data_IF_725249914010
#
_entry.id   IF_725249914010
#
_cell.length_a   1.000
_cell.length_b   1.000
_cell.length_c   1.000
_cell.angle_alpha   90.00
_cell.angle_beta   90.00
_cell.angle_gamma   90.00
#
_symmetry.space_group_name_H-M   'P 1'
#
loop_
_entity.id
_entity.type
_entity.pdbx_description
1 polymer ?
#
# COMPACT_ATOMS: atom_id res chain seq x y z
N UNK A 1 -4.69 26.33 19.87
CA UNK A 1 -4.99 25.28 18.49
C UNK A 1 -6.45 24.50 18.98
N UNK A 2 -7.24 25.06 18.80
CA UNK A 2 -8.76 24.70 19.03
C UNK A 2 -8.86 23.26 17.80
N UNK A 3 -9.00 22.41 18.67
CA UNK A 3 -9.34 20.50 18.56
C UNK A 3 -10.84 21.27 17.89
N UNK A 4 -10.88 20.86 16.18
CA UNK A 4 -12.22 21.16 15.52
C UNK A 4 -13.41 19.97 15.72
N UNK A 5 -14.17 20.00 16.86
CA UNK A 5 -14.97 19.38 17.28
C UNK A 5 -16.14 18.93 16.20
N UNK A 6 -15.64 18.34 15.54
CA UNK A 6 -16.35 17.04 14.49
C UNK A 6 -16.24 15.66 14.57
N UNK A 7 -16.08 15.44 16.13
CA UNK A 7 -16.53 14.21 16.20
C UNK A 7 -17.74 14.55 17.62
N UNK A 8 -18.65 14.27 17.37
CA UNK A 8 -19.69 13.98 18.39
C UNK A 8 -19.38 13.03 19.20
N UNK A 9 -19.86 12.90 20.45
CA UNK A 9 -19.79 11.38 20.56
C UNK A 9 -20.47 10.38 20.28
N UNK A 10 -20.21 9.04 20.31
CA UNK A 10 -20.85 8.15 19.66
C UNK A 10 -22.89 8.07 20.21
N UNK A 11 -23.44 8.49 19.27
CA UNK A 11 -24.89 8.81 19.42
C UNK A 11 -25.43 7.10 19.71
N UNK A 12 -26.38 6.82 20.72
CA UNK A 12 -26.82 5.78 20.53
C UNK A 12 -28.08 6.32 19.81
N UNK A 13 -28.18 4.88 19.22
CA UNK A 13 -28.81 4.38 17.87
C UNK A 13 -29.63 5.74 17.16
N UNK A 14 -29.53 5.80 15.57
CA UNK A 14 -30.36 6.71 15.71
C UNK A 14 -31.62 5.98 14.29
N UNK A 15 -32.82 5.99 14.30
CA UNK A 15 -33.74 5.35 13.84
C UNK A 15 -33.90 6.43 12.69
N UNK A 16 -33.84 5.41 11.47
CA UNK A 16 -34.16 5.64 10.14
C UNK A 16 -32.66 6.54 9.07
N UNK A 17 -32.11 5.76 9.69
CA UNK A 17 -30.47 5.39 9.07
C UNK A 17 -30.14 4.62 8.70
N UNK A 18 -31.30 3.52 8.08
CA UNK A 18 -30.82 2.21 7.26
C UNK A 18 -30.78 0.66 8.25
N UNK A 19 -30.24 1.10 9.30
CA UNK A 19 -29.74 0.19 9.94
C UNK A 19 -30.34 -0.42 11.67
N UNK A 20 -30.48 -1.63 11.88
CA UNK A 20 -30.77 -1.84 12.90
C UNK A 20 -29.67 -1.51 14.06
N UNK A 21 -30.09 -0.93 14.94
CA UNK A 21 -29.28 -0.07 16.10
C UNK A 21 -29.85 -1.08 17.25
N UNK A 22 -29.09 -0.94 18.91
CA UNK A 22 -29.57 -1.17 19.96
C UNK A 22 -31.21 -0.76 20.37
N UNK A 23 -31.97 -1.68 20.17
CA UNK A 23 -33.00 -1.28 20.97
C UNK A 23 -34.27 -1.35 20.12
N UNK A 24 -34.10 -1.57 18.50
CA UNK A 24 -34.69 -1.29 17.10
C UNK A 24 -35.09 -2.96 16.72
N UNK A 25 -36.04 -2.85 15.79
CA UNK A 25 -36.34 -4.70 15.22
C UNK A 25 -35.81 -4.15 13.98
N UNK A 26 -36.21 -3.36 13.32
CA UNK A 26 -36.20 -2.93 11.69
C UNK A 26 -35.55 -1.12 11.56
N UNK A 27 -34.89 -1.02 10.55
CA UNK A 27 -34.87 0.41 10.41
C UNK A 27 -35.08 0.83 8.86
N UNK A 28 -36.62 1.36 8.16
CA UNK A 28 -37.22 1.38 7.33
C UNK A 28 -36.41 2.40 6.34
N UNK A 29 -35.24 3.25 7.15
CA UNK A 29 -34.99 4.68 6.20
C UNK A 29 -35.49 5.72 6.50
N UNK A 30 -35.49 6.33 5.47
CA UNK A 30 -36.87 7.20 4.61
C UNK A 30 -37.72 6.90 4.76
N UNK A 31 -38.14 5.69 4.36
CA UNK A 31 -39.58 5.35 4.61
C UNK A 31 -40.14 4.63 5.25
N UNK A 32 -39.84 4.12 5.99
CA UNK A 32 -40.36 4.08 7.76
C UNK A 32 -40.53 4.83 8.28
N UNK A 33 -39.87 6.03 8.30
CA UNK A 33 -40.34 7.68 8.84
C UNK A 33 -40.99 8.00 8.37
N UNK A 34 -41.83 7.99 7.15
CA UNK A 34 -43.22 8.16 6.32
C UNK A 34 -44.09 7.29 6.45
N UNK A 35 -44.05 6.35 7.40
CA UNK A 35 -44.55 5.21 6.92
C UNK A 35 -45.12 4.66 5.78
N UNK A 36 -44.31 4.31 4.93
CA UNK A 36 -44.25 3.82 3.42
C UNK A 36 -43.49 2.17 3.24
N UNK A 37 -42.60 2.14 4.13
CA UNK A 37 -42.22 1.12 4.47
C UNK A 37 -43.23 -0.32 4.86
N UNK A 38 -43.54 -1.12 4.59
CA UNK A 38 -44.64 -1.93 4.29
C UNK A 38 -44.25 -2.93 6.01
N UNK A 39 -42.91 -2.65 6.48
CA UNK A 39 -42.72 -3.77 7.44
C UNK A 39 -42.08 -3.31 8.90
N UNK A 40 -41.95 -2.38 8.67
CA UNK A 40 -41.16 -1.55 9.74
C UNK A 40 -42.22 0.08 9.97
N UNK A 41 -42.13 0.21 11.11
CA UNK A 41 -43.40 1.38 11.64
C UNK A 41 -41.92 2.96 11.22
N UNK A 42 -42.19 4.36 11.72
CA UNK A 42 -41.62 5.28 11.75
C UNK A 42 -40.68 5.59 13.40
N UNK A 43 -40.87 4.35 14.28
CA UNK A 43 -40.42 4.26 15.72
C UNK A 43 -39.23 3.17 15.54
N UNK A 44 -39.11 2.83 13.94
CA UNK A 44 -38.31 1.40 14.49
C UNK A 44 -39.10 -0.06 14.95
N UNK A 45 -39.71 -0.48 15.04
CA UNK A 45 -40.72 -1.71 15.47
C UNK A 45 -41.34 -2.36 14.46
N UNK A 46 -41.27 -3.49 14.32
CA UNK A 46 -42.21 -3.81 13.02
C UNK A 46 -43.50 -4.03 13.20
N UNK A 47 -43.84 -3.81 11.71
CA UNK A 47 -45.90 -3.61 11.85
C UNK A 47 -46.63 -5.08 12.82
N UNK A 48 -47.94 -4.61 13.15
CA UNK A 48 -48.14 -6.04 13.55
C UNK A 48 -48.10 -7.17 12.33
N UNK A 49 -47.75 -8.30 12.72
CA UNK A 49 -47.79 -9.46 12.18
C UNK A 49 -46.51 -9.38 11.08
N UNK A 50 -45.76 -8.52 11.02
CA UNK A 50 -44.27 -8.91 10.59
C UNK A 50 -43.43 -9.79 11.31
N UNK A 51 -42.76 -10.07 10.47
CA UNK A 51 -41.74 -11.15 11.39
C UNK A 51 -40.13 -10.53 11.28
N UNK A 52 -40.40 -9.79 10.20
CA UNK A 52 -38.77 -9.14 9.57
C UNK A 52 -39.31 -7.95 8.78
N UNK A 53 -37.87 -7.68 8.31
CA UNK A 53 -37.95 -6.38 7.37
C UNK A 53 -36.79 -6.71 6.74
N UNK A 54 -37.88 -6.22 5.04
CA UNK A 54 -36.91 -6.55 3.29
C UNK A 54 -35.56 -5.69 3.42
N UNK A 55 -36.02 -4.48 3.98
CA UNK A 55 -34.48 -3.42 4.29
C UNK A 55 -33.44 -4.05 4.80
N UNK A 56 -33.86 -5.10 5.89
CA UNK A 56 -32.65 -5.06 7.17
C UNK A 56 -32.14 -6.48 6.90
N UNK A 57 -32.88 -7.19 6.43
CA UNK A 57 -32.97 -8.25 6.89
C UNK A 57 -32.86 -9.65 5.43
N UNK A 58 -31.68 -10.33 4.78
CA UNK A 58 -31.12 -10.84 3.83
C UNK A 58 -32.38 -12.31 3.91
N UNK A 59 -32.83 -12.85 4.67
CA UNK A 59 -33.57 -13.71 4.45
C UNK A 59 -35.41 -13.30 5.15
N UNK A 60 -35.62 -12.00 4.77
CA UNK A 60 -36.97 -11.42 4.62
C UNK A 60 -37.24 -11.54 3.13
N UNK A 61 -38.59 -11.61 2.97
CA UNK A 61 -39.45 -11.58 1.76
C UNK A 61 -40.97 -10.96 1.76
N UNK A 62 -41.14 -9.99 1.53
CA UNK A 62 -42.73 -9.84 1.74
C UNK A 62 -43.21 -9.74 3.61
N UNK A 63 -42.05 -8.99 4.77
CA UNK A 63 -42.37 -9.13 5.82
C UNK A 63 -42.15 -10.56 6.81
N UNK A 64 -42.22 -11.59 5.78
CA UNK A 64 -41.96 -12.56 6.40
C UNK A 64 -41.07 -13.57 6.46
N UNK A 65 -40.46 -14.42 7.07
CA UNK A 65 -39.12 -15.59 7.01
C UNK A 65 -39.16 -16.54 5.42
N UNK A 66 -38.32 -16.16 4.80
CA UNK A 66 -37.96 -16.64 3.88
C UNK A 66 -37.93 -18.63 3.44
N UNK A 67 -38.70 -18.99 2.97
CA UNK A 67 -38.51 -20.50 2.50
C UNK A 67 -37.13 -20.77 2.45
N UNK A 68 -36.88 -21.79 2.93
CA UNK A 68 -35.42 -22.45 2.94
C UNK A 68 -35.01 -22.59 1.10
N UNK A 69 -33.79 -22.92 0.80
CA UNK A 69 -33.34 -22.24 -0.53
C UNK A 69 -33.45 -20.82 -0.99
N UNK A 70 -33.86 -20.00 -0.08
CA UNK A 70 -34.19 -18.87 -0.78
C UNK A 70 -32.49 -18.15 -0.46
N UNK A 71 -32.45 -17.52 -1.79
CA UNK A 71 -31.17 -17.36 -1.92
C UNK A 71 -31.11 -15.66 -1.23
N UNK A 72 -29.83 -15.86 -0.51
CA UNK A 72 -29.97 -14.39 0.39
C UNK A 72 -28.57 -13.66 0.38
N UNK A 73 -27.80 -14.29 0.32
CA UNK A 73 -26.02 -13.97 0.26
C UNK A 73 -25.69 -13.87 -1.48
N UNK A 74 -24.86 -12.75 -1.85
CA UNK A 74 -24.38 -13.18 -3.17
C UNK A 74 -23.20 -12.31 -2.76
N UNK A 75 -21.80 -12.45 -2.03
CA UNK A 75 -20.94 -12.20 -2.05
C UNK A 75 -19.88 -11.67 -3.10
N UNK A 76 -19.71 -10.51 -3.71
CA UNK A 76 -18.07 -11.06 -4.66
C UNK A 76 -16.82 -10.80 -3.86
N UNK A 77 -16.31 -12.01 -4.43
CA UNK A 77 -15.07 -12.58 -3.69
C UNK A 77 -13.95 -12.52 -2.70
N UNK A 78 -15.17 -12.28 -1.56
CA UNK A 78 -14.35 -11.77 -0.38
C UNK A 78 -13.53 -13.45 0.60
N UNK A 79 -14.31 -14.22 0.17
CA UNK A 79 -14.00 -15.41 0.48
C UNK A 79 -13.57 -16.91 -0.08
N UNK A 80 -13.11 -16.92 -0.82
CA UNK A 80 -12.34 -17.64 -1.93
C UNK A 80 -12.57 -19.62 -1.73
N UNK A 81 -12.36 -19.18 -0.43
CA UNK A 81 -12.77 -21.18 0.08
C UNK A 81 -14.16 -21.10 0.76
N UNK A 82 -15.34 -20.54 0.23
CA UNK A 82 -16.68 -20.28 0.85
C UNK A 82 -17.17 -20.60 -0.58
N UNK A 83 -18.71 -21.02 -1.27
CA UNK A 83 -19.04 -20.68 -1.69
C UNK A 83 -20.11 -19.14 -2.02
N UNK A 84 -19.88 -18.74 -3.26
CA UNK A 84 -20.27 -17.07 -3.68
C UNK A 84 -21.72 -16.97 -2.61
N UNK A 85 -22.47 -18.27 -3.15
CA UNK A 85 -23.96 -18.04 -2.47
C UNK A 85 -24.44 -18.91 -1.20
N UNK A 86 -25.29 -17.97 -0.29
CA UNK A 86 -25.87 -18.80 0.78
C UNK A 86 -27.33 -18.58 0.58
N UNK A 87 -27.94 -19.71 1.45
CA UNK A 87 -29.63 -19.54 1.37
C UNK A 87 -29.86 -19.54 2.70
N UNK A 88 -31.09 -19.22 2.74
CA UNK A 88 -32.06 -18.86 3.63
C UNK A 88 -32.17 -20.56 4.43
N UNK A 89 -32.61 -21.12 5.40
CA UNK A 89 -32.99 -21.89 6.05
C UNK A 89 -34.31 -22.57 6.63
N UNK A 90 -34.97 -20.69 5.82
CA UNK A 90 -36.36 -20.99 6.26
C UNK A 90 -36.76 -20.83 7.66
N UNK A 91 -36.03 -20.20 8.41
CA UNK A 91 -36.47 -20.11 10.28
C UNK A 91 -36.11 -19.05 10.79
N UNK A 92 -34.63 -18.53 9.92
CA UNK A 92 -34.37 -17.19 10.66
C UNK A 92 -34.23 -16.18 9.43
N UNK A 93 -34.77 -14.76 9.82
CA UNK A 93 -34.10 -13.47 8.86
C UNK A 93 -33.06 -13.23 8.65
N UNK A 94 -32.09 -13.83 9.40
CA UNK A 94 -30.60 -13.72 9.32
C UNK A 94 -30.38 -14.68 7.97
N UNK A 95 -29.07 -14.50 7.14
CA UNK A 95 -28.89 -15.56 6.22
C UNK A 95 -27.62 -15.90 6.72
N UNK A 96 -27.93 -17.24 7.08
CA UNK A 96 -26.74 -18.26 7.17
C UNK A 96 -25.03 -18.00 6.30
N UNK A 97 -24.18 -17.78 7.20
CA UNK A 97 -22.76 -17.92 6.65
C UNK A 97 -22.83 -18.70 5.67
N UNK A 98 -22.12 -18.54 4.15
CA UNK A 98 -21.69 -19.79 2.78
C UNK A 98 -20.91 -21.14 3.24
N UNK A 99 -21.40 -21.83 3.06
CA UNK A 99 -21.22 -23.49 2.99
C UNK A 99 -19.24 -22.77 2.64
N UNK A 100 -18.50 -23.79 3.26
CA UNK A 100 -17.13 -24.23 3.17
C UNK A 100 -17.19 -24.91 1.71
N UNK A 101 -16.44 -24.69 0.57
CA UNK A 101 -15.79 -25.14 -0.63
C UNK A 101 -15.04 -26.78 0.06
N UNK A 102 -14.98 -27.44 -0.26
CA UNK A 102 -14.07 -29.08 -0.80
C UNK A 102 -13.06 -28.81 -0.23
N UNK A 103 -12.67 -29.33 0.90
CA UNK A 103 -10.95 -29.40 1.34
C UNK A 103 -10.30 -30.28 0.00
N UNK A 104 -9.31 -28.97 -0.04
CA UNK A 104 -8.04 -28.97 -1.60
C UNK A 104 -8.45 -28.16 -2.49
N UNK A 105 -9.94 -27.52 -2.35
CA UNK A 105 -9.87 -26.83 -3.57
C UNK A 105 -9.32 -25.73 -3.41
N UNK A 106 -8.07 -25.34 -4.74
CA UNK A 106 -7.64 -24.20 -5.30
C UNK A 106 -7.20 -22.86 -4.57
N UNK A 107 -6.53 -22.16 -3.94
CA UNK A 107 -7.38 -21.02 -3.16
C UNK A 107 -6.11 -19.96 -3.55
N UNK A 108 -6.11 -18.39 -3.78
CA UNK A 108 -5.26 -17.58 -4.45
C UNK A 108 -4.35 -16.62 -3.11
N UNK A 109 -5.00 -16.78 -1.91
CA UNK A 109 -4.40 -16.03 -1.08
C UNK A 109 -3.05 -16.39 -0.79
N UNK A 110 -2.62 -17.86 -1.51
CA UNK A 110 -1.44 -18.45 -1.21
C UNK A 110 -1.14 -18.97 -2.25
N UNK A 111 0.66 -19.01 -2.57
CA UNK A 111 0.76 -19.88 -4.08
C UNK A 111 0.66 -21.32 -3.84
N UNK A 112 0.01 -22.07 -4.21
CA UNK A 112 -0.27 -23.34 -3.89
C UNK A 112 -1.42 -23.53 -2.94
N UNK A 113 -1.94 -22.40 -2.95
CA UNK A 113 -3.17 -22.52 -1.75
C UNK A 113 -3.90 -23.46 -1.89
N UNK A 114 -4.60 -24.19 -0.53
CA UNK A 114 -5.25 -24.92 -0.62
C UNK A 114 -6.43 -25.18 0.38
N UNK A 115 -8.31 -24.78 0.19
CA UNK A 115 -9.25 -24.48 1.02
C UNK A 115 -8.74 -25.91 1.99
N UNK A 116 -9.15 -25.68 3.29
CA UNK A 116 -9.05 -26.76 4.82
C UNK A 116 -10.63 -26.71 4.83
N UNK A 117 -10.83 -27.64 5.37
CA UNK A 117 -12.57 -28.23 6.02
C UNK A 117 -13.64 -26.98 6.51
N UNK A 118 -12.35 -26.04 6.83
CA UNK A 118 -13.29 -25.09 8.15
C UNK A 118 -13.27 -24.19 6.92
N UNK A 119 -13.31 -22.95 6.03
CA UNK A 119 -13.12 -22.53 4.54
C UNK A 119 -12.10 -21.72 5.04
N UNK A 120 -10.61 -22.03 5.29
CA UNK A 120 -9.57 -20.78 5.22
C UNK A 120 -8.82 -21.53 4.44
N UNK A 121 -8.00 -20.61 3.30
CA UNK A 121 -6.92 -21.05 2.44
C UNK A 121 -5.61 -20.86 3.51
N UNK A 122 -5.47 -22.22 3.45
CA UNK A 122 -3.86 -22.84 3.53
C UNK A 122 -2.77 -22.37 3.15
N UNK A 123 -1.76 -21.94 3.18
CA UNK A 123 -0.29 -22.32 2.48
C UNK A 123 0.81 -23.42 2.37
N UNK A 124 1.34 -23.69 1.28
CA UNK A 124 1.64 -24.83 1.55
C UNK A 124 2.61 -25.49 2.48
N UNK A 125 3.12 -24.56 3.09
CA UNK A 125 3.96 -24.84 4.76
C UNK A 125 2.63 -25.53 5.58
N UNK A 126 1.49 -25.10 5.88
CA UNK A 126 0.29 -25.35 6.33
C UNK A 126 0.03 -27.01 6.23
N UNK A 127 0.04 -26.75 4.76
CA UNK A 127 -0.75 -28.00 4.22
C UNK A 127 0.34 -29.45 4.25
N UNK A 128 2.15 -29.34 4.80
CA UNK A 128 2.94 -30.76 4.66
C UNK A 128 2.78 -30.60 6.09
N UNK A 129 2.90 -29.53 7.32
CA UNK A 129 2.92 -29.39 8.69
C UNK A 129 2.11 -28.12 9.35
N UNK A 130 1.14 -28.58 10.16
CA UNK A 130 0.79 -27.86 10.38
C UNK A 130 1.05 -26.57 11.52
N UNK A 131 2.45 -26.96 12.38
CA UNK A 131 3.22 -26.06 12.66
C UNK A 131 4.14 -24.92 11.85
N UNK A 132 4.18 -25.30 10.70
CA UNK A 132 4.61 -24.57 10.37
C UNK A 132 3.41 -23.46 9.27
N UNK A 133 3.82 -22.01 9.10
CA UNK A 133 3.23 -21.21 8.31
C UNK A 133 4.04 -20.29 7.04
N UNK A 134 3.63 -19.63 6.01
CA UNK A 134 4.28 -18.85 5.13
C UNK A 134 5.06 -17.46 5.73
N UNK A 135 5.76 -17.79 5.67
CA UNK A 135 6.71 -16.30 6.14
C UNK A 135 8.19 -15.41 4.45
N UNK A 136 7.91 -14.65 5.03
CA UNK A 136 8.95 -13.94 4.07
C UNK A 136 10.61 -13.38 4.38
N UNK A 137 11.46 -14.45 3.90
CA UNK A 137 12.66 -14.44 3.94
C UNK A 137 13.11 -13.01 3.71
N UNK A 138 14.27 -12.64 4.57
CA UNK A 138 14.97 -11.49 4.47
C UNK A 138 16.28 -11.80 3.41
N UNK A 139 17.30 -12.95 3.35
CA UNK A 139 17.93 -12.79 2.62
C UNK A 139 18.00 -12.72 1.12
N UNK A 140 18.42 -11.95 0.42
CA UNK A 140 18.43 -11.15 -1.04
C UNK A 140 18.24 -11.84 -1.87
N UNK A 141 18.96 -13.28 -2.03
CA UNK A 141 18.34 -14.49 -2.60
C UNK A 141 17.49 -14.94 -2.97
N UNK A 142 16.46 -14.80 -1.32
CA UNK A 142 15.52 -16.00 -1.10
C UNK A 142 14.31 -15.02 -0.91
N UNK A 143 14.58 -14.10 -1.21
CA UNK A 143 13.19 -13.11 -0.73
C UNK A 143 11.75 -13.33 -1.43
N UNK A 144 12.01 -14.13 -2.77
CA UNK A 144 10.84 -14.62 -3.70
C UNK A 144 10.57 -16.09 -3.83
N UNK A 145 11.46 -16.55 -2.83
CA UNK A 145 11.55 -18.40 -2.68
C UNK A 145 10.08 -18.46 -1.59
N UNK A 146 9.39 -19.27 -1.65
CA UNK A 146 8.33 -20.02 -0.47
C UNK A 146 8.98 -20.22 0.24
N UNK A 147 8.79 -19.55 1.62
CA UNK A 147 9.25 -19.63 2.59
C UNK A 147 8.61 -20.37 3.92
N UNK A 148 8.82 -20.73 4.59
CA UNK A 148 7.99 -21.42 6.34
C UNK A 148 8.57 -20.91 7.45
N UNK A 149 8.14 -20.89 8.08
CA UNK A 149 8.58 -21.17 9.50
C UNK A 149 7.74 -21.90 10.64
N UNK A 150 8.54 -22.24 11.66
CA UNK A 150 7.34 -22.83 12.99
C UNK A 150 6.87 -21.76 14.06
N UNK A 151 5.60 -21.80 13.84
CA UNK A 151 5.13 -20.71 14.54
C UNK A 151 5.11 -20.95 16.36
N UNK A 152 5.40 -22.01 16.83
CA UNK A 152 5.52 -22.58 18.09
C UNK A 152 6.55 -22.27 18.86
N UNK A 153 7.58 -22.36 17.60
CA UNK A 153 9.19 -22.05 18.29
C UNK A 153 10.08 -21.47 17.77
N UNK A 154 9.30 -19.67 17.34
CA UNK A 154 9.96 -18.53 16.93
C UNK A 154 10.77 -18.93 15.74
N UNK A 155 10.69 -20.00 14.89
CA UNK A 155 11.59 -20.46 14.42
C UNK A 155 12.27 -19.34 13.34
N UNK A 156 13.59 -20.08 12.76
CA UNK A 156 13.53 -19.53 11.43
C UNK A 156 13.02 -19.00 10.26
N UNK A 157 12.60 -17.96 9.31
CA UNK A 157 12.10 -18.12 7.92
C UNK A 157 12.73 -18.61 7.25
N UNK A 158 12.28 -20.06 6.41
CA UNK A 158 13.49 -20.41 5.62
C UNK A 158 13.06 -20.93 4.41
N UNK A 159 13.54 -21.18 3.27
CA UNK A 159 13.09 -21.88 2.38
C UNK A 159 12.44 -23.45 2.26
N UNK A 160 11.23 -23.23 1.64
CA UNK A 160 10.79 -24.84 2.25
C UNK A 160 11.45 -25.86 1.66
N UNK A 161 12.39 -25.76 0.72
CA UNK A 161 13.23 -27.20 0.51
C UNK A 161 14.06 -27.18 1.41
N UNK A 162 14.55 -26.36 2.63
CA UNK A 162 15.27 -26.81 3.51
C UNK A 162 14.90 -27.40 4.74
N UNK A 163 13.37 -27.60 4.87
CA UNK A 163 12.15 -28.02 5.81
C UNK A 163 11.69 -29.03 5.00
N UNK A 164 11.77 -29.57 4.14
CA UNK A 164 11.32 -31.10 3.42
C UNK A 164 12.33 -31.25 2.17
N UNK A 165 13.15 -31.02 2.20
CA UNK A 165 14.26 -32.01 1.69
C UNK A 165 14.71 -33.19 0.52
N UNK A 166 13.70 -33.99 1.19
CA UNK A 166 13.46 -35.14 0.52
C UNK A 166 12.10 -35.19 -0.68
N UNK A 167 11.54 -34.05 -0.32
CA UNK A 167 10.46 -33.94 -1.70
C UNK A 167 10.56 -33.25 -2.49
N UNK A 168 11.34 -31.53 -1.91
CA UNK A 168 11.76 -30.93 -2.78
C UNK A 168 13.08 -30.39 -3.20
N UNK A 169 13.71 -31.17 -4.50
CA UNK A 169 15.17 -30.70 -4.80
C UNK A 169 15.89 -29.72 -4.77
N UNK A 170 14.81 -28.76 -5.14
CA UNK A 170 15.21 -27.73 -6.04
C UNK A 170 14.07 -26.49 -5.15
N UNK A 171 14.33 -24.86 -5.23
CA UNK A 171 13.86 -23.67 -4.82
C UNK A 171 12.70 -24.00 -5.18
N UNK A 172 11.58 -23.35 -4.46
CA UNK A 172 10.03 -22.96 -5.24
C UNK A 172 10.37 -21.60 -4.78
N UNK A 173 9.20 -20.66 -6.24
CA UNK A 173 9.41 -19.55 -6.33
C UNK A 173 7.90 -19.24 -5.94
N UNK A 174 8.27 -17.83 -5.42
CA UNK A 174 6.36 -17.26 -5.28
C UNK A 174 6.40 -16.35 -6.82
N UNK A 175 4.99 -16.34 -7.26
CA UNK A 175 4.73 -15.85 -7.84
C UNK A 175 4.77 -14.52 -8.44
N UNK A 176 4.60 -13.71 -9.92
CA UNK A 176 5.25 -12.20 -10.37
C UNK A 176 4.02 -11.68 -9.14
N UNK A 177 4.23 -10.88 -8.75
CA UNK A 177 2.66 -10.17 -7.96
C UNK A 177 3.15 -9.79 -6.84
N UNK A 178 3.31 -11.45 -6.12
CA UNK A 178 3.35 -11.89 -4.23
C UNK A 178 4.37 -10.76 -3.95
N UNK A 179 3.84 -10.11 -2.58
CA UNK A 179 4.83 -9.63 -1.76
C UNK A 179 5.89 -10.34 -0.82
N UNK A 180 6.95 -9.61 -1.33
CA UNK A 180 8.50 -10.05 -0.38
C UNK A 180 8.82 -9.06 0.81
N UNK A 181 9.75 -9.51 1.40
CA UNK A 181 10.25 -9.03 2.45
C UNK A 181 10.23 -7.10 2.27
N UNK A 182 10.46 -6.75 1.34
CA UNK A 182 10.42 -5.15 1.06
C UNK A 182 9.80 -4.54 -0.23
N UNK A 183 9.04 -5.60 -0.80
CA UNK A 183 9.02 -5.55 -2.09
C UNK A 183 7.84 -6.09 -2.58
N UNK A 184 7.68 -6.54 -4.33
CA UNK A 184 6.89 -7.21 -5.37
C UNK A 184 8.00 -8.75 -5.91
N UNK A 185 7.39 -9.12 -5.82
CA UNK A 185 8.09 -10.28 -6.91
C UNK A 185 8.21 -10.17 -8.33
N UNK A 186 9.17 -10.28 -8.99
CA UNK A 186 9.21 -10.22 -10.50
C UNK A 186 10.42 -10.87 -11.16
N UNK A 187 10.14 -11.89 -11.45
CA UNK A 187 11.08 -12.82 -12.38
C UNK A 187 12.04 -13.17 -11.59
N UNK A 188 11.58 -13.70 -10.03
CA UNK A 188 12.39 -14.26 -9.20
C UNK A 188 13.32 -13.45 -8.64
N UNK A 189 12.79 -11.81 -8.65
CA UNK A 189 13.26 -11.09 -8.08
C UNK A 189 12.77 -10.24 -7.29
N UNK A 190 12.97 -9.68 -5.78
CA UNK A 190 12.25 -8.94 -4.75
C UNK A 190 12.64 -7.46 -5.44
N UNK A 191 11.20 -6.79 -6.37
CA UNK A 191 11.57 -5.33 -6.24
C UNK A 191 11.29 -4.52 -4.82
N UNK A 192 11.89 -3.68 -4.86
CA UNK A 192 11.41 -3.12 -3.71
C UNK A 192 10.38 -1.75 -4.17
N UNK A 193 9.70 -1.43 -3.71
CA UNK A 193 8.09 -0.68 -3.77
C UNK A 193 8.55 0.78 -2.93
N UNK A 194 9.25 1.60 -3.75
CA UNK A 194 9.61 3.09 -3.26
C UNK A 194 8.31 3.54 -2.63
N UNK A 195 8.26 3.73 -1.01
CA UNK A 195 7.03 3.96 -0.58
C UNK A 195 7.16 5.59 -0.81
N UNK A 196 6.16 6.22 -2.01
CA UNK A 196 6.06 7.30 -2.17
C UNK A 196 5.72 8.39 -0.62
N UNK A 197 7.06 8.74 -0.42
CA UNK A 197 7.28 10.09 0.46
C UNK A 197 6.95 11.00 -0.45
N UNK A 198 7.12 11.02 -1.85
CA UNK A 198 7.45 12.18 -2.36
C UNK A 198 5.64 12.83 -2.69
N UNK A 199 4.56 11.61 -2.54
CA UNK A 199 3.20 12.00 -2.57
C UNK A 199 2.74 12.91 -1.36
N UNK A 200 3.33 12.41 -0.30
CA UNK A 200 3.46 13.15 0.90
C UNK A 200 3.74 14.23 1.01
N UNK A 201 5.12 14.61 0.09
CA UNK A 201 5.66 15.99 -0.05
C UNK A 201 4.84 16.54 -0.77
N UNK A 202 4.45 16.16 -1.89
CA UNK A 202 3.44 17.22 -2.75
C UNK A 202 2.12 18.16 -1.84
N UNK A 203 1.80 16.74 -1.43
CA UNK A 203 0.71 17.24 -0.66
C UNK A 203 0.44 18.13 0.09
N UNK A 204 2.09 18.02 1.16
CA UNK A 204 2.15 19.51 2.03
C UNK A 204 2.22 20.62 1.22
N UNK A 205 3.18 20.47 0.18
CA UNK A 205 3.91 21.73 -0.76
C UNK A 205 1.96 22.29 -1.58
N UNK A 206 1.72 21.37 -1.96
CA UNK A 206 -0.29 21.91 -2.74
C UNK A 206 -0.64 22.56 -1.69
N UNK A 207 -0.86 22.08 -0.19
CA UNK A 207 -1.67 22.48 0.51
C UNK A 207 -1.24 24.17 1.36
N UNK A 208 0.59 24.17 1.17
CA UNK A 208 1.08 25.70 1.48
C UNK A 208 0.62 26.45 0.52
N UNK A 209 -0.33 27.29 0.56
CA UNK A 209 -0.85 28.40 -0.71
C UNK A 209 -0.25 29.66 -0.70
N UNK A 210 -0.44 29.35 -2.18
CA UNK A 210 0.58 30.43 -3.23
C UNK A 210 0.49 31.71 -2.71
N UNK A 211 -1.35 31.59 -2.40
CA UNK A 211 -2.04 32.98 -2.24
C UNK A 211 -1.47 33.33 -0.75
N UNK A 212 -1.19 32.65 -0.03
CA UNK A 212 -0.58 33.48 1.37
C UNK A 212 0.62 33.43 1.16
N UNK A 213 1.88 32.73 0.80
CA UNK A 213 3.10 33.30 0.41
C UNK A 213 3.13 34.49 -0.47
N UNK A 214 2.39 34.68 -1.29
CA UNK A 214 2.26 36.16 -2.46
C UNK A 214 2.00 37.26 -1.41
N UNK A 215 1.16 37.10 -0.26
CA UNK A 215 0.68 37.68 0.33
C UNK A 215 1.73 38.10 1.32
N UNK A 216 1.85 37.23 1.58
CA UNK A 216 3.19 37.67 2.53
C UNK A 216 4.65 38.67 2.02
N UNK A 217 4.99 37.96 0.87
CA UNK A 217 6.20 38.71 0.05
C UNK A 217 5.62 40.22 -0.77
N UNK A 218 4.58 40.24 -0.48
CA UNK A 218 3.78 41.98 -1.01
C UNK A 218 3.82 42.06 0.33
N UNK A 219 3.30 42.34 1.42
CA UNK A 219 3.69 42.65 2.92
C UNK A 219 4.70 43.29 3.40
N UNK A 220 5.97 42.06 2.81
CA UNK A 220 7.50 42.64 3.19
C UNK A 220 8.51 43.01 1.53
N UNK A 221 7.48 43.41 1.23
CA UNK A 221 7.98 43.64 -0.41
C UNK A 221 9.99 44.14 -0.07
N UNK A 222 9.94 44.84 0.59
CA UNK A 222 11.57 45.36 1.10
C UNK A 222 12.71 44.35 0.97
N UNK A 223 12.01 43.49 2.21
CA UNK A 223 12.90 42.26 2.25
C UNK A 223 12.80 41.56 1.30
N UNK A 224 12.07 41.02 0.41
CA UNK A 224 11.69 40.26 -0.76
C UNK A 224 12.39 40.80 -1.43
N UNK A 225 13.22 41.86 -1.95
CA UNK A 225 13.65 42.25 -3.19
C UNK A 225 14.96 42.40 -2.71
N UNK A 226 15.27 42.53 -1.25
CA UNK A 226 16.54 42.42 -1.00
C UNK A 226 17.43 41.20 -1.19
N UNK A 227 16.63 39.92 -0.65
CA UNK A 227 16.94 38.26 -0.55
C UNK A 227 17.20 37.88 -2.14
N UNK A 228 16.07 38.12 -2.73
CA UNK A 228 15.76 38.24 -4.29
C UNK A 228 17.27 38.76 -5.07
N UNK A 229 17.30 39.94 -5.08
CA UNK A 229 18.81 40.83 -5.27
C UNK A 229 19.56 40.36 -5.02
N UNK A 230 20.06 39.82 -3.60
CA UNK A 230 20.91 38.98 -2.72
C UNK A 230 21.50 37.62 -3.75
N UNK A 231 20.46 36.83 -3.80
CA UNK A 231 20.27 35.43 -4.94
C UNK A 231 20.74 35.87 -5.97
N UNK A 232 20.44 36.82 -6.58
CA UNK A 232 20.46 36.66 -8.14
C UNK A 232 22.16 37.50 -8.33
N UNK A 233 23.25 38.14 -6.63
CA UNK A 233 24.12 38.90 -7.10
C UNK A 233 25.02 37.51 -7.05
N UNK A 234 24.67 36.63 -5.65
CA UNK A 234 25.19 35.65 -5.45
C UNK A 234 25.85 34.56 -6.80
N UNK A 235 24.44 34.44 -7.70
CA UNK A 235 24.74 33.78 -8.54
C UNK A 235 25.28 34.11 -9.46
N UNK A 236 25.59 35.45 -10.00
CA UNK A 236 26.01 35.92 -10.93
C UNK A 236 27.61 36.33 -10.50
N UNK A 237 27.97 36.48 -9.52
CA UNK A 237 29.25 35.96 -8.60
C UNK A 237 29.86 34.93 -8.85
N UNK A 238 29.14 34.06 -8.23
CA UNK A 238 29.89 32.38 -8.73
C UNK A 238 29.82 32.32 -10.21
N UNK A 239 29.28 32.63 -10.92
CA UNK A 239 29.02 32.61 -12.52
C UNK A 239 30.62 33.09 -13.19
N UNK A 240 30.62 34.82 -12.48
CA UNK A 240 31.72 35.33 -12.51
C UNK A 240 32.98 34.64 -12.36
N UNK A 241 32.80 34.33 -11.30
CA UNK A 241 34.09 33.60 -10.54
C UNK A 241 34.51 32.67 -11.87
N UNK A 242 33.72 31.44 -11.67
CA UNK A 242 33.78 30.28 -12.44
C UNK A 242 34.52 30.67 -13.72
N UNK A 243 34.05 31.65 -14.63
CA UNK A 243 34.10 31.77 -15.99
C UNK A 243 35.93 32.60 -15.71
N UNK A 244 35.84 33.88 -15.08
CA UNK A 244 37.29 34.60 -14.84
C UNK A 244 38.32 33.33 -14.48
N UNK A 245 38.20 33.05 -12.89
CA UNK A 245 39.38 31.89 -12.45
C UNK A 245 39.64 30.52 -14.17
N UNK A 246 38.68 30.14 -14.47
CA UNK A 246 38.71 29.26 -15.90
C UNK A 246 39.79 30.02 -17.32
N UNK A 247 39.37 31.14 -17.28
CA UNK A 247 40.05 32.09 -18.17
C UNK A 247 41.77 32.64 -17.75
N UNK A 248 41.77 32.84 -16.26
CA UNK A 248 43.17 32.75 -15.76
C UNK A 248 44.04 32.24 -15.90
N UNK A 249 43.04 30.74 -15.16
CA UNK A 249 43.95 29.59 -15.07
C UNK A 249 44.34 28.86 -16.71
N UNK A 250 44.03 29.71 -17.52
CA UNK A 250 44.06 29.23 -18.86
C UNK A 250 45.39 30.07 -19.92
N UNK A 251 45.61 31.37 -19.20
CA UNK A 251 46.40 31.91 -19.75
C UNK A 251 47.89 31.68 -18.90
N UNK A 252 47.66 31.47 -17.38
CA UNK A 252 49.09 30.76 -16.83
C UNK A 252 49.51 29.48 -17.58
N UNK A 253 48.63 28.66 -18.01
CA UNK A 253 48.96 27.30 -18.65
C UNK A 253 49.75 27.38 -19.97
N UNK A 254 49.53 28.58 -20.39
CA UNK A 254 50.19 28.99 -21.95
C UNK A 254 51.46 29.72 -21.84
N UNK A 255 51.82 30.25 -20.46
CA UNK A 255 52.65 30.70 -19.72
C UNK A 255 53.99 29.76 -19.58
N UNK A 256 53.62 28.92 -18.97
CA UNK A 256 54.20 28.23 -17.98
C UNK A 256 54.55 26.82 -19.18
N UNK A 257 53.81 26.67 -20.29
CA UNK A 257 54.25 25.89 -21.65
C UNK A 257 55.36 26.38 -22.70
N UNK A 258 54.82 27.45 -22.69
CA UNK A 258 56.09 28.43 -23.30
C UNK A 258 57.63 28.97 -22.66
N UNK A 259 57.44 28.68 -21.27
CA UNK A 259 59.12 28.70 -20.43
C UNK A 259 59.41 26.64 -20.89
N UNK A 260 58.40 26.06 -20.50
CA UNK A 260 59.08 24.57 -20.73
C UNK A 260 59.69 24.54 -21.72
N UNK A 261 59.14 25.13 -23.23
CA UNK A 261 59.39 25.23 -24.38
C UNK A 261 61.01 25.40 -24.60
N UNK A 262 60.88 26.43 -24.06
CA UNK A 262 62.40 27.27 -24.06
C UNK A 262 63.69 26.64 -23.13
N UNK A 263 63.13 26.20 -21.95
CA UNK A 263 64.33 24.87 -21.53
C UNK A 263 64.57 23.82 -22.14
N UNK A 264 63.43 23.53 -22.86
CA UNK A 264 64.03 21.80 -23.71
C UNK A 264 64.61 22.53 -24.66
N UNK A 265 64.33 23.25 -25.54
CA UNK A 265 65.21 23.96 -26.78
C UNK A 265 66.71 24.35 -26.32
N UNK A 266 67.12 25.02 -24.81
CA UNK A 266 68.25 25.60 -24.77
C UNK A 266 68.65 23.50 -24.22
N UNK A 267 68.39 22.86 -23.48
CA UNK A 267 68.88 21.61 -23.21
C UNK A 267 69.81 20.81 -24.28
N UNK A 268 68.40 21.01 -25.72
CA UNK A 268 69.10 20.33 -26.51
C UNK A 268 70.08 20.84 -27.10
N UNK A 269 70.14 22.32 -27.30
CA UNK A 269 71.04 22.97 -27.45
C UNK A 269 72.82 22.78 -27.03
N UNK A 270 72.57 22.53 -25.67
CA UNK A 270 73.70 22.62 -24.88
C UNK A 270 74.36 20.82 -25.49
N UNK A 271 73.27 19.71 -25.28
CA UNK A 271 73.35 18.65 -25.78
C UNK A 271 74.18 18.32 -27.06
N UNK A 272 73.51 19.17 -27.95
CA UNK A 272 74.22 19.13 -29.23
C UNK A 272 75.70 19.76 -29.05
N UNK A 273 76.19 20.75 -28.50
CA UNK A 273 77.75 21.74 -28.08
C UNK A 273 78.63 20.46 -27.39
N UNK A 274 77.57 19.80 -26.65
CA UNK A 274 78.39 18.85 -25.75
C UNK A 274 79.04 17.49 -27.08
N UNK A 275 78.25 17.31 -27.85
CA UNK A 275 78.66 15.78 -28.73
C UNK A 275 79.75 16.37 -29.71
N UNK A 276 79.92 18.05 -29.79
CA UNK A 276 80.77 18.09 -31.06
C UNK A 276 82.48 18.44 -30.36
N UNK A 277 82.94 17.90 -28.97
CA UNK A 277 83.78 17.98 -28.35
C UNK A 277 84.64 16.62 -28.30
#
# INVERSE_FOLDING_TARGET
SSKVECFKPESLGYCGNDRIEEGEECDGGFNGRHSLDQCCEYNCRLKPGAQCSDNNHYCCNNCKIAPANYSCYSSPNYFECFFETSFCDGKSKDCPSPRAKPKDTPCNSYDFGKCSVNGRCNSLCKQKDDSLDECKCKESSERCMLCCRNVFENGQCKPIHKFFDKIYDSPLYLTDGRACFDGICEKDKCIPKVKDHISRFWKVIQKASINSFIKFMKRNIVASVIVITLFFWILSGCFIHFFFDKKVRSERRKIISREQEKYLNNEEIDNLNTQRE
#
